data_IF_435719691596
#
_entry.id   IF_435719691596
#
_cell.length_a   1.000
_cell.length_b   1.000
_cell.length_c   1.000
_cell.angle_alpha   90.00
_cell.angle_beta   90.00
_cell.angle_gamma   90.00
#
_symmetry.space_group_name_H-M   'P 1'
#
loop_
_entity.id
_entity.type
_entity.pdbx_description
1 polymer ?
#
# COMPACT_ATOMS: atom_id res chain seq x y z
N UNK A 1 10.65 -11.52 -16.81
CA UNK A 1 11.19 -12.41 -15.41
C UNK A 1 9.60 -12.51 -14.60
N UNK A 2 9.44 -13.74 -13.97
CA UNK A 2 7.68 -13.64 -13.46
C UNK A 2 7.70 -12.37 -12.52
N UNK A 3 6.32 -11.95 -11.81
CA UNK A 3 6.33 -10.88 -11.16
C UNK A 3 7.24 -11.34 -9.59
N UNK A 4 7.64 -10.56 -8.71
CA UNK A 4 8.30 -10.92 -7.68
C UNK A 4 7.89 -9.57 -6.79
N UNK A 5 7.44 -9.99 -5.42
CA UNK A 5 7.41 -9.68 -4.28
C UNK A 5 8.38 -9.57 -3.39
N UNK A 6 9.49 -8.84 -2.65
CA UNK A 6 10.15 -8.43 -2.12
C UNK A 6 10.23 -7.90 -0.91
N UNK A 7 10.36 -8.66 0.21
CA UNK A 7 9.98 -8.26 1.61
C UNK A 7 11.35 -7.65 2.25
N UNK A 8 11.25 -6.22 2.73
CA UNK A 8 12.37 -5.39 3.58
C UNK A 8 11.73 -5.22 4.84
N UNK A 9 13.28 -4.67 5.56
CA UNK A 9 12.96 -3.72 6.60
C UNK A 9 13.85 -2.48 6.21
N UNK A 10 13.55 -0.85 6.57
CA UNK A 10 14.62 -0.25 5.94
C UNK A 10 15.83 0.17 6.91
N UNK A 11 16.03 -0.43 7.87
CA UNK A 11 16.92 0.15 9.13
C UNK A 11 16.80 1.46 9.52
N UNK A 12 15.94 1.77 10.05
CA UNK A 12 14.86 2.73 10.37
C UNK A 12 14.15 2.81 11.55
N UNK A 13 14.21 3.88 12.46
CA UNK A 13 12.68 4.11 13.47
C UNK A 13 11.58 3.54 12.94
N UNK A 14 10.73 2.98 13.83
CA UNK A 14 9.06 2.80 13.46
C UNK A 14 8.68 4.23 12.51
N UNK A 15 9.01 5.03 13.16
CA UNK A 15 7.92 6.04 12.43
C UNK A 15 8.58 6.42 11.07
N UNK A 16 9.48 6.14 10.30
CA UNK A 16 10.08 6.49 9.05
C UNK A 16 9.38 6.26 8.03
N UNK A 17 9.56 7.30 6.95
CA UNK A 17 8.37 7.58 5.88
C UNK A 17 9.27 8.11 5.22
N UNK A 18 9.84 7.38 3.57
CA UNK A 18 10.32 8.27 2.09
C UNK A 18 9.91 7.46 1.17
N UNK A 19 9.73 8.34 0.19
CA UNK A 19 9.25 8.00 -0.92
C UNK A 19 10.50 8.05 -1.57
N UNK A 20 10.71 6.92 -2.76
CA UNK A 20 11.28 6.45 -3.70
C UNK A 20 12.16 5.65 -3.91
N UNK A 21 12.15 4.19 -2.19
CA UNK A 21 12.82 3.35 -2.66
C UNK A 21 12.10 1.85 -2.63
N UNK A 22 11.11 2.13 -1.70
CA UNK A 22 9.81 0.99 -1.70
C UNK A 22 8.27 1.46 -1.83
N UNK A 23 7.67 0.24 -2.55
CA UNK A 23 6.38 0.42 -3.11
C UNK A 23 5.82 0.91 -1.68
N UNK A 24 5.59 0.28 -0.78
CA UNK A 24 4.87 0.83 0.42
C UNK A 24 6.17 0.45 1.58
N UNK A 25 5.88 1.15 2.12
CA UNK A 25 6.35 1.46 3.84
C UNK A 25 4.92 1.17 4.97
N UNK A 26 5.52 -0.21 5.43
CA UNK A 26 4.50 -0.37 7.22
C UNK A 26 5.17 0.09 8.03
N UNK A 27 4.71 1.20 9.17
CA UNK A 27 5.11 1.90 9.98
C UNK A 27 4.57 1.23 10.94
N UNK A 28 5.35 1.29 12.57
CA UNK A 28 5.30 0.37 13.68
C UNK A 28 4.32 -0.11 14.09
N UNK A 29 2.96 1.11 14.10
CA UNK A 29 1.65 0.35 14.25
C UNK A 29 1.23 -0.76 13.23
N UNK A 30 1.77 -0.39 12.41
CA UNK A 30 0.82 -1.72 10.99
C UNK A 30 0.41 -0.69 9.58
N UNK A 31 0.41 1.04 9.90
CA UNK A 31 -0.06 1.41 8.81
C UNK A 31 0.81 1.22 7.75
N UNK A 32 0.28 1.26 6.49
CA UNK A 32 0.70 1.63 5.32
C UNK A 32 0.67 2.77 4.77
N UNK A 33 2.05 2.98 3.90
CA UNK A 33 2.41 4.28 3.50
C UNK A 33 2.56 3.41 1.78
N UNK A 34 2.00 3.75 1.25
CA UNK A 34 1.57 3.33 -0.39
C UNK A 34 2.51 4.44 -0.65
N UNK A 35 3.65 4.34 -1.70
CA UNK A 35 4.41 5.71 -1.89
C UNK A 35 4.73 5.40 -3.99
N UNK A 36 4.56 4.27 -3.99
CA UNK A 36 4.30 3.96 -5.57
C UNK A 36 3.68 3.29 -5.87
N UNK A 37 3.29 2.71 -7.11
CA UNK A 37 2.24 1.83 -7.44
C UNK A 37 2.80 0.47 -8.13
N UNK A 38 2.11 -0.40 -7.28
CA UNK A 38 3.00 -2.05 -7.98
C UNK A 38 2.97 -2.35 -9.26
N UNK A 39 2.57 -1.65 -10.15
CA UNK A 39 2.60 -1.76 -12.08
C UNK A 39 3.75 -1.06 -11.55
N UNK A 40 4.23 -0.38 -11.13
CA UNK A 40 6.16 0.56 -11.84
C UNK A 40 7.17 -0.47 -11.69
N UNK A 41 8.66 0.10 -12.01
CA UNK A 41 9.30 -0.75 -11.88
C UNK A 41 10.07 0.23 -10.94
N UNK A 42 10.78 0.64 -9.48
CA UNK A 42 11.50 0.83 -9.07
C UNK A 42 13.01 0.94 -9.28
N UNK A 43 13.89 1.93 -9.03
CA UNK A 43 15.33 1.60 -9.58
C UNK A 43 16.31 1.03 -8.91
N UNK A 44 15.83 0.88 -7.33
CA UNK A 44 16.93 0.51 -6.25
C UNK A 44 16.34 -0.16 -4.75
N UNK A 45 15.82 -1.11 -4.43
CA UNK A 45 15.55 -1.84 -3.81
C UNK A 45 16.22 -3.53 -3.69
N UNK A 46 16.42 -3.67 -4.82
CA UNK A 46 16.99 -4.98 -4.90
C UNK A 46 17.43 -5.79 -5.84
N UNK A 47 19.28 -5.41 -5.41
CA UNK A 47 20.54 -5.37 -6.65
C UNK A 47 20.07 -6.67 -7.72
N UNK A 48 20.03 -5.92 -9.19
CA UNK A 48 19.75 -6.90 -9.96
C UNK A 48 18.58 -7.27 -10.02
N UNK A 49 17.10 -6.97 -9.38
CA UNK A 49 16.31 -8.10 -9.27
C UNK A 49 14.85 -7.41 -9.09
N UNK A 50 15.08 -5.88 -9.63
CA UNK A 50 13.95 -4.63 -9.08
C UNK A 50 13.41 -4.37 -10.90
N UNK A 51 13.87 -5.13 -11.75
CA UNK A 51 12.08 -5.37 -12.69
C UNK A 51 10.79 -6.54 -12.54
N UNK A 52 10.30 -5.96 -13.08
CA UNK A 52 8.92 -6.81 -12.72
C UNK A 52 8.81 -7.45 -11.17
N UNK A 53 8.76 -5.88 -10.44
CA UNK A 53 8.93 -6.27 -8.98
C UNK A 53 8.30 -5.57 -7.77
N UNK A 54 7.45 -5.68 -7.22
CA UNK A 54 7.09 -5.00 -6.23
C UNK A 54 8.29 -4.94 -4.39
N UNK A 55 8.07 -4.21 -3.81
CA UNK A 55 8.76 -3.72 -2.54
C UNK A 55 8.28 -3.68 -1.47
N UNK A 56 8.14 -4.31 -0.69
CA UNK A 56 7.30 -4.17 0.96
C UNK A 56 8.43 -3.46 1.71
N UNK A 57 8.42 -2.77 2.51
CA UNK A 57 9.56 -2.67 3.73
C UNK A 57 8.51 -2.17 4.90
N UNK A 58 9.05 -2.71 6.08
CA UNK A 58 8.63 -2.72 7.54
C UNK A 58 10.03 -1.21 8.12
N UNK A 59 9.50 -0.05 8.44
CA UNK A 59 9.86 0.68 9.11
C UNK A 59 10.80 0.18 10.56
N UNK A 60 11.77 -0.35 10.15
CA UNK A 60 12.09 -1.11 11.80
C UNK A 60 14.04 -1.18 11.46
N UNK A 61 14.44 -1.92 12.37
CA UNK A 61 15.75 -2.29 12.51
C UNK A 61 16.96 -1.13 12.73
N UNK A 62 16.70 0.05 12.79
CA UNK A 62 17.16 1.55 12.52
C UNK A 62 18.11 1.24 14.28
N UNK A 63 17.70 0.30 14.91
CA UNK A 63 18.68 0.40 16.32
C UNK A 63 20.43 0.60 16.60
N UNK A 64 20.64 1.27 17.02
CA UNK A 64 22.20 1.65 17.37
C UNK A 64 22.35 1.38 19.23
N UNK A 65 23.72 0.74 19.09
CA UNK A 65 24.61 -0.25 18.28
C UNK A 65 23.81 -1.59 18.45
N UNK A 66 22.55 -2.01 18.83
CA UNK A 66 21.74 -3.07 18.06
C UNK A 66 20.80 -2.98 17.40
N UNK A 67 20.44 -3.19 16.17
CA UNK A 67 19.47 -3.04 15.46
C UNK A 67 18.23 -3.88 15.73
N UNK A 68 18.14 -4.63 17.02
CA UNK A 68 17.02 -5.36 17.75
C UNK A 68 16.52 -4.52 18.93
N UNK A 69 16.93 -3.53 18.79
CA UNK A 69 16.35 -2.69 20.03
C UNK A 69 15.26 -1.86 19.49
N UNK A 70 15.09 -1.98 17.99
CA UNK A 70 13.68 -1.50 17.17
C UNK A 70 13.22 -2.38 16.36
N UNK A 71 13.38 -3.68 16.97
CA UNK A 71 12.96 -4.83 16.27
C UNK A 71 11.30 -4.62 15.01
N UNK A 72 10.85 -5.77 13.76
CA UNK A 72 9.81 -5.71 13.31
C UNK A 72 8.98 -5.87 14.26
N UNK A 73 7.76 -4.43 14.37
CA UNK A 73 6.42 -4.84 15.47
C UNK A 73 5.96 -6.03 15.11
N UNK A 74 4.92 -6.99 15.31
CA UNK A 74 3.77 -7.80 15.11
C UNK A 74 2.89 -7.05 14.15
N UNK A 75 2.12 -5.94 14.21
CA UNK A 75 1.31 -5.45 13.63
C UNK A 75 2.10 -5.07 12.31
N UNK A 76 3.10 -4.74 12.28
CA UNK A 76 4.07 -4.47 11.09
C UNK A 76 4.18 -5.47 10.18
N UNK A 77 4.41 -6.97 10.48
CA UNK A 77 4.71 -8.11 10.21
C UNK A 77 3.04 -8.68 9.27
N UNK A 78 2.08 -8.82 10.11
CA UNK A 78 0.70 -8.35 9.57
C UNK A 78 0.45 -7.83 8.49
N UNK A 79 0.31 -7.01 8.68
CA UNK A 79 0.20 -5.68 7.43
C UNK A 79 1.15 -5.76 5.98
N UNK A 80 2.76 -6.69 6.25
CA UNK A 80 3.03 -7.02 5.45
C UNK A 80 2.60 -7.81 4.56
N UNK A 81 2.52 -8.95 5.17
CA UNK A 81 1.64 -9.87 4.57
C UNK A 81 0.58 -9.92 4.12
N UNK A 82 -0.73 -9.24 5.02
CA UNK A 82 -1.95 -9.03 4.30
C UNK A 82 -1.77 -8.12 2.66
N UNK A 83 -0.70 -7.51 3.27
CA UNK A 83 -0.92 -6.49 1.89
C UNK A 83 0.09 -7.43 0.56
N UNK A 84 1.02 -7.81 0.52
CA UNK A 84 1.36 -8.58 -0.21
C UNK A 84 0.52 -9.93 -0.26
N UNK A 85 -0.60 -10.04 0.16
CA UNK A 85 -1.98 -11.12 -0.20
C UNK A 85 -2.59 -10.34 -1.10
N UNK A 86 -3.15 -8.94 -0.76
CA UNK A 86 -4.07 -8.15 -1.34
C UNK A 86 -3.09 -8.15 -3.25
N UNK A 87 -1.56 -7.74 -2.91
CA UNK A 87 -1.33 -7.56 -4.36
C UNK A 87 -0.98 -8.88 -5.45
N UNK A 88 -0.62 -9.96 -4.46
CA UNK A 88 -1.18 -11.28 -5.15
C UNK A 88 -2.38 -11.56 -5.78
N UNK A 89 -3.20 -11.46 -4.71
CA UNK A 89 -4.77 -11.48 -5.30
C UNK A 89 -4.89 -10.86 -6.76
N UNK A 90 -4.66 -9.21 -6.75
CA UNK A 90 -4.56 -8.81 -8.12
C UNK A 90 -3.53 -9.00 -9.02
N UNK A 91 -3.05 -10.05 -9.09
CA UNK A 91 -2.22 -10.30 -10.17
C UNK A 91 -2.75 -12.08 -10.55
N UNK A 92 -4.09 -12.77 -10.01
CA UNK A 92 -4.68 -13.51 -9.99
C UNK A 92 -3.98 -14.69 -9.68
N UNK A 93 -2.69 -14.80 -8.45
CA UNK A 93 -2.05 -15.64 -7.94
C UNK A 93 -2.86 -16.26 -6.59
N UNK A 94 -3.02 -17.71 -6.18
CA UNK A 94 -3.79 -18.41 -5.45
C UNK A 94 -2.52 -18.74 -4.59
N UNK A 95 -2.64 -19.38 -3.50
CA UNK A 95 -1.69 -19.64 -2.67
C UNK A 95 -0.62 -20.50 -2.88
N UNK A 96 -1.26 -21.29 -3.52
CA UNK A 96 0.37 -22.20 -4.64
C UNK A 96 1.25 -21.70 -5.00
N UNK A 97 1.18 -20.16 -5.52
CA UNK A 97 1.97 -19.45 -6.32
C UNK A 97 2.81 -18.71 -5.46
N UNK A 98 2.51 -18.65 -3.53
CA UNK A 98 3.45 -18.01 -2.60
C UNK A 98 4.62 -19.20 -2.40
N UNK A 99 5.56 -18.82 -3.39
CA UNK A 99 6.59 -20.00 -3.09
C UNK A 99 7.49 -18.69 -3.21
N UNK A 100 9.23 -19.38 -2.89
CA UNK A 100 10.29 -18.76 -2.83
C UNK A 100 10.66 -17.99 -4.34
N UNK A 101 10.34 -18.34 -5.41
CA UNK A 101 10.16 -17.55 -6.66
C UNK A 101 9.62 -16.25 -7.07
N UNK A 102 8.43 -16.27 -5.68
CA UNK A 102 7.59 -15.15 -6.29
C UNK A 102 7.10 -14.01 -5.01
N UNK A 103 7.96 -14.82 -4.03
CA UNK A 103 7.91 -13.76 -2.48
C UNK A 103 9.06 -13.79 -2.03
N UNK A 104 10.25 -13.72 -1.61
CA UNK A 104 11.70 -13.19 -1.13
C UNK A 104 11.62 -12.57 -0.11
N UNK A 105 12.69 -12.26 1.00
CA UNK A 105 13.00 -11.46 1.86
C UNK A 105 14.22 -11.00 1.19
N UNK A 106 14.84 -9.91 1.29
CA UNK A 106 16.10 -9.29 0.70
C UNK A 106 16.79 -10.54 1.27
N UNK A 107 17.23 -10.99 2.44
CA UNK A 107 18.15 -12.34 2.66
C UNK A 107 18.09 -12.91 1.64
N UNK A 108 17.49 -13.32 1.21
CA UNK A 108 16.69 -14.67 0.36
C UNK A 108 17.03 -14.00 -0.91
N UNK A 109 16.82 -13.00 -1.20
CA UNK A 109 17.60 -12.55 -2.83
C UNK A 109 18.76 -12.69 -3.00
N UNK A 110 19.25 -11.62 -2.10
CA UNK A 110 20.78 -11.38 -1.89
C UNK A 110 21.55 -12.96 -1.76
N UNK A 111 21.36 -13.67 -1.11
CA UNK A 111 21.50 -15.27 -1.17
C UNK A 111 21.35 -16.42 -2.86
N UNK A 112 20.83 -15.47 -3.62
CA UNK A 112 19.91 -16.35 -4.50
C UNK A 112 19.50 -17.30 -3.93
N UNK A 113 18.92 -17.44 -3.58
CA UNK A 113 18.04 -18.92 -3.01
C UNK A 113 16.70 -19.14 -3.61
N UNK A 114 16.18 -18.76 -4.78
CA UNK A 114 15.67 -18.85 -5.57
C UNK A 114 15.97 -20.06 -6.49
N UNK A 115 17.01 -20.19 -6.45
CA UNK A 115 18.31 -20.87 -7.63
C UNK A 115 18.23 -20.06 -8.55
N UNK A 116 18.04 -18.66 -8.93
CA UNK A 116 18.58 -17.89 -9.80
C UNK A 116 20.27 -17.21 -9.20
N UNK A 117 20.85 -17.60 -10.10
CA UNK A 117 22.81 -17.25 -9.69
C UNK A 117 22.54 -15.71 -10.90
N UNK A 118 21.99 -14.49 -10.02
CA UNK A 118 22.20 -13.16 -10.65
C UNK A 118 23.28 -12.15 -9.96
N UNK A 119 23.89 -12.62 -8.99
CA UNK A 119 24.99 -11.86 -8.23
C UNK A 119 25.99 -12.73 -7.27
N UNK A 120 27.23 -12.24 -7.53
CA UNK A 120 27.80 -12.95 -6.09
C UNK A 120 26.75 -12.80 -4.49
N UNK A 121 26.92 -13.82 -3.85
CA UNK A 121 26.00 -13.78 -2.54
C UNK A 121 26.52 -13.00 -1.74
N UNK A 122 25.72 -11.85 -1.34
CA UNK A 122 25.97 -11.03 0.03
C UNK A 122 24.99 -10.93 0.56
N UNK A 123 24.37 -11.93 0.68
CA UNK A 123 22.82 -12.38 2.06
C UNK A 123 23.51 -12.83 3.50
N UNK A 124 23.23 -13.33 4.46
CA UNK A 124 23.86 -13.88 5.50
C UNK A 124 24.83 -14.77 5.41
N UNK A 125 25.89 -14.69 6.44
CA UNK A 125 27.09 -14.81 6.45
C UNK A 125 26.83 -16.61 6.81
N UNK A 126 25.71 -17.07 7.66
CA UNK A 126 24.79 -18.41 7.61
C UNK A 126 25.02 -19.22 6.81
N UNK A 127 24.48 -18.39 5.50
CA UNK A 127 24.53 -18.89 4.13
C UNK A 127 25.71 -18.92 2.75
N UNK A 128 26.54 -18.68 3.92
CA UNK A 128 27.91 -18.39 2.67
C UNK A 128 28.19 -16.94 2.12
N UNK A 129 27.10 -15.96 2.48
CA UNK A 129 27.08 -14.79 1.91
C UNK A 129 28.15 -13.50 2.49
N UNK A 130 28.50 -12.38 2.53
CA UNK A 130 29.04 -11.55 2.90
C UNK A 130 28.24 -10.32 4.02
N UNK A 131 27.19 -10.49 4.54
CA UNK A 131 26.38 -10.29 6.16
C UNK A 131 25.59 -8.57 5.11
N UNK A 132 25.59 -8.56 4.33
CA UNK A 132 25.17 -7.05 3.95
C UNK A 132 23.60 -6.82 3.97
N UNK A 133 22.52 -8.01 3.28
CA UNK A 133 21.36 -7.98 3.64
C UNK A 133 21.12 -9.48 4.56
N UNK A 134 20.08 -8.70 5.53
CA UNK A 134 19.58 -10.16 6.32
C UNK A 134 18.42 -9.77 6.49
N UNK A 135 17.82 -8.94 5.36
CA UNK A 135 16.33 -9.01 6.02
C UNK A 135 15.52 -9.84 5.99
N UNK A 136 14.90 -10.09 7.39
CA UNK A 136 13.88 -11.18 7.35
C UNK A 136 14.49 -12.93 7.61
N UNK A 137 15.60 -12.43 7.98
CA UNK A 137 16.11 -13.86 7.75
C UNK A 137 15.45 -14.70 9.42
N UNK A 138 15.15 -13.93 10.32
CA UNK A 138 14.55 -14.22 11.35
C UNK A 138 13.47 -12.96 11.45
N UNK A 139 12.32 -13.51 12.20
CA UNK A 139 11.52 -12.36 12.63
C UNK A 139 12.06 -11.84 14.01
N UNK A 140 12.37 -12.03 14.81
CA UNK A 140 12.97 -11.97 15.80
C UNK A 140 14.17 -12.10 16.72
N UNK A 141 14.51 -11.86 17.72
CA UNK A 141 15.98 -11.53 18.42
C UNK A 141 16.28 -13.19 18.56
N UNK A 142 17.57 -13.55 17.67
CA UNK A 142 17.58 -14.75 18.37
C UNK A 142 16.74 -15.96 17.66
N UNK A 143 15.83 -15.33 16.75
CA UNK A 143 14.94 -16.69 16.73
C UNK A 143 15.36 -17.31 15.28
N UNK A 144 14.88 -18.39 14.68
CA UNK A 144 15.04 -19.22 13.86
C UNK A 144 15.37 -18.71 12.25
N UNK A 145 16.21 -18.83 11.85
CA UNK A 145 16.33 -18.32 10.33
C UNK A 145 15.91 -18.87 9.18
N UNK A 146 14.37 -19.13 9.36
CA UNK A 146 13.19 -19.22 8.74
C UNK A 146 12.45 -17.86 8.67
N UNK A 147 12.50 -17.00 8.54
CA UNK A 147 11.67 -15.67 8.29
C UNK A 147 10.87 -15.72 6.80
N UNK A 148 11.59 -15.83 5.88
CA UNK A 148 10.78 -16.09 4.63
C UNK A 148 9.74 -17.21 4.85
N UNK A 149 10.40 -18.45 5.06
CA UNK A 149 9.26 -19.24 5.58
C UNK A 149 7.84 -18.89 5.80
N UNK A 150 8.45 -18.38 7.24
CA UNK A 150 7.41 -17.96 8.14
C UNK A 150 5.99 -16.75 7.43
N UNK A 151 6.76 -15.71 6.46
CA UNK A 151 6.36 -14.58 6.11
C UNK A 151 5.58 -15.48 4.54
N UNK A 152 6.16 -16.41 3.96
CA UNK A 152 5.10 -17.24 3.09
C UNK A 152 4.00 -17.50 3.26
N UNK A 153 4.10 -18.24 4.54
CA UNK A 153 3.02 -18.95 5.42
C UNK A 153 1.86 -18.29 5.76
N UNK A 154 2.23 -17.00 6.10
CA UNK A 154 1.12 -16.14 6.79
C UNK A 154 0.79 -15.38 5.41
N UNK A 155 1.14 -14.78 4.51
CA UNK A 155 0.43 -14.38 3.50
C UNK A 155 -0.01 -15.45 2.89
N UNK A 156 0.08 -16.96 2.23
CA UNK A 156 -0.79 -17.97 2.09
C UNK A 156 -2.39 -17.93 2.76
N UNK A 157 -2.35 -18.04 4.07
CA UNK A 157 -3.47 -17.78 4.97
C UNK A 157 -4.19 -16.33 4.81
N UNK A 158 -3.47 -15.99 4.06
CA UNK A 158 -4.44 -14.55 3.63
C UNK A 158 -5.31 -14.37 2.55
N UNK A 159 -4.44 -15.35 1.93
CA UNK A 159 -5.32 -15.76 0.37
C UNK A 159 -6.21 -16.42 0.43
N UNK A 160 -6.07 -18.03 1.36
CA UNK A 160 -7.11 -19.09 1.33
C UNK A 160 -8.49 -18.54 1.78
N UNK A 161 -8.20 -17.19 3.20
CA UNK A 161 -9.29 -16.61 3.83
C UNK A 161 -10.47 -16.01 2.71
N UNK A 162 -11.50 -16.45 2.43
CA UNK A 162 -12.50 -15.80 1.34
C UNK A 162 -12.28 -14.16 1.47
N UNK A 163 -12.25 -13.61 -0.01
CA UNK A 163 -12.23 -12.20 0.01
C UNK A 163 -13.55 -11.79 0.26
N UNK A 164 -14.31 -12.07 1.11
CA UNK A 164 -15.66 -11.18 1.80
C UNK A 164 -16.05 -12.21 2.98
N UNK A 165 -15.87 -12.23 3.68
CA UNK A 165 -16.40 -11.41 5.52
C UNK A 165 -15.23 -10.88 6.36
N UNK A 166 -15.07 -9.77 6.19
CA UNK A 166 -14.83 -9.15 7.04
C UNK A 166 -15.00 -9.76 8.20
N UNK A 167 -13.40 -10.05 8.89
CA UNK A 167 -13.53 -10.96 9.89
C UNK A 167 -14.47 -10.15 10.84
N UNK A 168 -15.51 -10.74 11.99
CA UNK A 168 -15.76 -10.34 13.15
C UNK A 168 -14.68 -9.52 13.66
N UNK A 169 -14.38 -8.57 13.94
CA UNK A 169 -13.43 -7.82 14.75
C UNK A 169 -12.76 -8.61 15.76
N UNK A 170 -11.73 -9.60 15.98
CA UNK A 170 -11.36 -9.43 17.49
C UNK A 170 -11.55 -8.47 18.29
N UNK A 171 -11.57 -8.62 19.89
CA UNK A 171 -12.18 -7.55 20.44
C UNK A 171 -10.94 -6.51 20.76
N UNK A 172 -11.47 -5.55 20.04
CA UNK A 172 -10.17 -4.27 19.79
C UNK A 172 -9.76 -3.97 18.46
N UNK A 173 -10.40 -4.37 17.51
CA UNK A 173 -10.11 -3.92 16.30
C UNK A 173 -11.26 -2.79 15.71
N UNK A 174 -10.61 -1.95 14.88
CA UNK A 174 -11.94 -0.84 14.67
C UNK A 174 -12.60 -1.02 13.60
N UNK A 175 -14.28 -0.82 14.59
CA UNK A 175 -15.42 -1.26 13.75
C UNK A 175 -15.52 -0.55 11.88
N UNK A 176 -15.84 -1.69 11.35
CA UNK A 176 -15.89 -0.93 9.96
C UNK A 176 -16.36 0.37 9.55
N UNK A 177 -15.39 1.34 8.79
CA UNK A 177 -16.38 2.80 8.81
C UNK A 177 -17.60 2.81 8.46
N UNK A 178 -18.23 3.91 9.86
CA UNK A 178 -19.61 4.35 9.79
C UNK A 178 -19.71 5.10 8.80
N UNK A 179 -20.87 5.20 7.99
CA UNK A 179 -21.06 6.15 7.24
C UNK A 179 -22.33 6.72 8.15
N UNK A 180 -22.86 7.86 8.67
CA UNK A 180 -23.57 8.48 9.64
C UNK A 180 -24.88 8.66 8.84
N UNK A 181 -24.77 9.65 7.72
CA UNK A 181 -25.41 10.44 7.47
C UNK A 181 -25.52 10.86 5.97
N UNK A 182 -26.15 10.59 5.25
CA UNK A 182 -26.39 11.55 3.37
C UNK A 182 -26.18 12.76 3.93
N UNK A 183 -25.73 13.68 3.10
CA UNK A 183 -25.47 15.38 3.59
C UNK A 183 -25.49 15.94 1.63
N UNK A 184 -25.73 16.86 1.75
CA UNK A 184 -24.87 17.73 0.49
C UNK A 184 -24.04 18.81 0.93
N UNK A 185 -23.48 19.28 -0.10
CA UNK A 185 -21.95 20.78 0.15
C UNK A 185 -21.95 21.14 -1.95
N UNK A 186 -21.52 22.42 -1.49
CA UNK A 186 -21.51 22.84 -2.60
C UNK A 186 -20.56 22.80 -3.03
N UNK A 187 -19.86 22.19 -4.76
CA UNK A 187 -19.01 22.09 -5.24
C UNK A 187 -19.05 22.77 -6.46
N UNK A 188 -17.98 23.92 -6.92
CA UNK A 188 -18.24 24.88 -8.02
C UNK A 188 -19.88 25.33 -8.58
N UNK A 189 -20.66 25.74 -7.58
CA UNK A 189 -21.47 26.20 -7.31
C UNK A 189 -23.08 25.33 -7.87
N UNK A 190 -22.80 24.04 -7.71
CA UNK A 190 -23.42 23.08 -8.33
C UNK A 190 -23.34 21.83 -6.47
N UNK A 191 -24.92 21.40 -6.30
CA UNK A 191 -25.15 20.33 -5.29
C UNK A 191 -24.49 19.25 -5.78
N UNK A 192 -22.96 18.30 -4.69
CA UNK A 192 -22.87 17.49 -4.47
C UNK A 192 -23.14 16.72 -3.31
N UNK A 193 -23.56 15.48 -3.85
CA UNK A 193 -24.49 14.33 -2.87
C UNK A 193 -23.07 13.97 -1.75
N UNK A 194 -22.98 14.02 -0.92
CA UNK A 194 -22.64 13.47 0.48
C UNK A 194 -22.59 12.43 1.29
N UNK A 195 -21.72 11.31 1.70
CA UNK A 195 -21.66 11.03 3.00
C UNK A 195 -21.02 11.41 4.48
N UNK A 196 -21.37 11.74 5.48
CA UNK A 196 -20.47 11.50 5.96
C UNK A 196 -20.62 10.66 7.39
N UNK A 197 -18.99 10.72 7.56
CA UNK A 197 -18.04 9.26 8.96
C UNK A 197 -18.95 9.81 9.98
N UNK A 198 -18.20 9.13 10.86
CA UNK A 198 -18.44 8.82 11.84
C UNK A 198 -17.67 10.30 12.92
N UNK A 199 -16.27 10.59 11.95
CA UNK A 199 -15.32 11.66 12.05
C UNK A 199 -15.77 13.07 11.57
N UNK A 200 -16.72 12.93 11.15
CA UNK A 200 -17.06 14.18 10.37
C UNK A 200 -16.39 14.50 9.08
N UNK A 201 -15.84 13.13 8.41
CA UNK A 201 -15.08 13.61 6.91
C UNK A 201 -15.98 13.26 6.17
N UNK A 202 -16.53 13.91 4.76
CA UNK A 202 -17.53 14.06 3.85
C UNK A 202 -16.71 12.67 2.85
N UNK A 203 -17.58 11.86 2.31
CA UNK A 203 -17.14 11.13 1.33
C UNK A 203 -17.52 11.32 0.10
N UNK A 204 -16.99 11.39 -1.12
CA UNK A 204 -18.31 11.23 -2.34
C UNK A 204 -17.80 10.06 -3.34
N UNK A 205 -18.88 9.78 -4.21
CA UNK A 205 -18.73 9.48 -5.33
C UNK A 205 -17.30 9.08 -6.23
N UNK A 206 -16.13 8.99 -6.34
CA UNK A 206 -15.20 9.10 -7.32
C UNK A 206 -15.32 9.78 -8.33
N UNK A 207 -16.51 9.06 -9.33
CA UNK A 207 -17.19 9.34 -10.30
C UNK A 207 -17.87 10.98 -10.44
N UNK A 208 -18.53 11.16 -9.50
CA UNK A 208 -19.12 12.62 -9.60
C UNK A 208 -18.16 13.49 -9.42
N UNK A 209 -17.34 13.27 -8.49
CA UNK A 209 -16.12 14.37 -8.54
C UNK A 209 -15.46 14.54 -9.55
N UNK A 210 -14.82 13.59 -10.44
CA UNK A 210 -14.21 13.60 -11.74
C UNK A 210 -15.13 14.16 -12.81
N UNK A 211 -15.96 13.96 -12.78
CA UNK A 211 -17.41 14.53 -13.62
C UNK A 211 -17.32 16.12 -13.35
N UNK A 212 -17.34 15.86 -11.91
CA UNK A 212 -17.68 17.81 -12.13
C UNK A 212 -16.44 18.91 -11.95
N UNK A 213 -15.03 18.00 -11.88
CA UNK A 213 -13.91 18.86 -12.42
C UNK A 213 -13.65 18.68 -13.82
N UNK A 214 -14.41 17.86 -14.74
CA UNK A 214 -14.24 17.58 -16.15
C UNK A 214 -12.87 16.87 -16.40
N UNK A 215 -12.44 16.30 -15.52
CA UNK A 215 -11.62 15.06 -15.28
C UNK A 215 -11.67 13.77 -16.12
N UNK A 216 -10.92 13.95 -16.90
CA UNK A 216 -10.85 12.28 -18.08
C UNK A 216 -10.42 11.03 -17.25
N UNK A 217 -11.25 9.82 -16.93
CA UNK A 217 -11.08 8.89 -16.43
C UNK A 217 -11.62 7.37 -17.42
N UNK A 218 -10.77 6.43 -16.54
CA UNK A 218 -11.52 5.14 -17.24
C UNK A 218 -11.04 4.56 -15.69
N UNK A 219 -12.19 3.28 -15.60
CA UNK A 219 -12.52 2.34 -15.01
C UNK A 219 -11.89 0.67 -14.85
N UNK A 220 -10.96 0.23 -14.38
CA UNK A 220 -10.38 -0.88 -14.37
C UNK A 220 -10.65 -1.60 -13.47
N UNK A 221 -11.75 -2.56 -13.68
CA UNK A 221 -12.82 -3.37 -12.71
C UNK A 221 -11.51 -4.36 -12.37
N UNK A 222 -10.78 -5.22 -12.95
CA UNK A 222 -10.21 -6.14 -12.74
C UNK A 222 -8.63 -6.21 -11.40
N UNK A 223 -8.39 -4.61 -11.29
CA UNK A 223 -7.60 -3.88 -10.70
C UNK A 223 -8.48 -2.94 -9.50
N UNK A 224 -9.68 -2.92 -9.53
CA UNK A 224 -10.14 -1.82 -8.81
C UNK A 224 -9.93 -0.63 -8.62
N UNK A 225 -9.51 0.14 -10.30
CA UNK A 225 -8.56 1.51 -10.39
C UNK A 225 -8.94 2.07 -10.93
N UNK A 226 -8.97 2.95 -10.85
CA UNK A 226 -9.22 4.43 -11.37
C UNK A 226 -7.96 5.47 -12.16
N UNK A 227 -8.06 5.03 -13.94
CA UNK A 227 -7.29 5.80 -14.62
C UNK A 227 -7.39 7.16 -14.89
N UNK A 228 -7.02 7.77 -14.42
CA UNK A 228 -7.31 9.52 -14.79
C UNK A 228 -6.31 9.76 -15.87
N UNK A 229 -6.79 10.13 -16.41
CA UNK A 229 -6.10 11.08 -17.87
C UNK A 229 -4.99 11.95 -17.72
N UNK A 230 -4.55 12.49 -18.56
CA UNK A 230 -2.70 12.68 -18.54
C UNK A 230 -3.09 14.32 -18.09
N UNK A 231 -3.32 14.41 -17.00
CA UNK A 231 -2.98 15.81 -16.11
C UNK A 231 -1.77 16.01 -15.24
N UNK A 232 -1.13 17.02 -14.98
CA UNK A 232 -0.41 18.23 -14.43
C UNK A 232 -0.94 17.87 -12.54
N UNK A 233 -0.96 16.30 -12.31
CA UNK A 233 -1.29 16.25 -11.23
C UNK A 233 0.42 15.64 -10.26
N UNK A 234 0.69 16.53 -9.07
CA UNK A 234 2.02 15.59 -8.18
C UNK A 234 1.32 15.00 -7.39
N UNK A 235 1.25 13.82 -6.93
CA UNK A 235 1.13 12.97 -6.21
C UNK A 235 1.46 13.28 -4.76
N UNK A 236 0.43 13.79 -3.80
CA UNK A 236 1.24 14.21 -2.70
C UNK A 236 1.06 13.15 -1.97
N UNK A 237 1.97 13.19 -1.04
CA UNK A 237 2.39 11.74 -0.02
C UNK A 237 1.73 12.15 1.36
N UNK A 238 0.19 11.72 1.61
CA UNK A 238 -0.25 11.81 2.57
C UNK A 238 -0.11 10.60 3.87
N UNK A 239 0.40 11.03 5.36
CA UNK A 239 0.10 10.29 6.30
C UNK A 239 -1.23 9.72 6.29
N UNK A 240 -2.28 10.15 6.19
CA UNK A 240 -3.45 9.82 6.41
C UNK A 240 -4.34 9.18 5.21
N UNK A 241 -3.63 8.34 4.66
CA UNK A 241 -4.52 8.04 3.56
C UNK A 241 -5.46 6.42 4.09
N UNK A 242 -6.43 6.82 2.93
CA UNK A 242 -7.59 5.53 3.69
C UNK A 242 -6.95 4.21 4.37
N UNK A 243 -7.06 3.16 5.21
CA UNK A 243 -5.97 2.37 5.73
C UNK A 243 -7.33 0.83 5.28
N UNK A 244 -6.55 -0.09 4.59
CA UNK A 244 -7.17 -1.35 4.90
C UNK A 244 -7.95 -1.35 6.02
N UNK A 245 -7.61 -1.13 7.42
CA UNK A 245 -8.38 -1.16 8.88
C UNK A 245 -9.83 -0.73 8.36
N UNK A 246 -10.19 0.45 7.78
CA UNK A 246 -11.49 1.00 7.31
C UNK A 246 -12.33 -0.22 7.12
N UNK A 247 -11.74 -1.46 6.82
CA UNK A 247 -12.81 -2.76 6.48
C UNK A 247 -14.17 -2.90 5.40
N UNK A 248 -13.51 -1.55 4.60
CA UNK A 248 -14.01 -1.91 2.75
C UNK A 248 -13.03 -2.32 1.94
N UNK A 249 -13.36 -2.70 1.22
CA UNK A 249 -12.55 -3.40 -0.01
C UNK A 249 -12.16 -1.92 -0.58
N UNK A 250 -10.88 -1.97 -1.11
CA UNK A 250 -10.29 -0.80 -1.33
C UNK A 250 -10.20 -0.38 -2.84
N UNK A 251 -9.75 0.49 -3.44
CA UNK A 251 -9.43 0.95 -4.54
C UNK A 251 -8.57 2.37 -4.91
N UNK A 252 -7.75 2.17 -6.07
CA UNK A 252 -7.04 3.05 -6.62
C UNK A 252 -7.25 4.15 -7.04
N UNK A 253 -6.72 5.40 -7.40
CA UNK A 253 -6.40 6.29 -8.61
C UNK A 253 -5.27 6.57 -8.89
N UNK A 254 -4.94 6.61 -10.29
CA UNK A 254 -3.33 6.60 -10.70
C UNK A 254 -3.57 7.30 -11.82
N UNK A 255 -2.70 8.18 -12.87
CA UNK A 255 -2.43 8.32 -13.67
C UNK A 255 -2.10 6.90 -15.07
N UNK A 256 -2.90 7.18 -16.29
CA UNK A 256 -2.97 6.66 -17.40
C UNK A 256 -1.78 6.39 -17.81
N UNK A 257 -0.36 7.15 -17.61
CA UNK A 257 1.04 7.06 -18.27
C UNK A 257 1.00 5.85 -17.19
N UNK A 258 1.84 4.57 -17.58
CA UNK A 258 2.39 3.67 -17.09
C UNK A 258 3.43 3.89 -15.88
N UNK A 259 3.85 4.61 -15.28
CA UNK A 259 4.65 4.58 -14.18
C UNK A 259 4.17 5.81 -13.43
N UNK A 260 2.65 5.82 -13.30
CA UNK A 260 2.12 7.26 -12.72
C UNK A 260 1.94 6.50 -10.75
N UNK A 261 2.42 6.94 -10.13
CA UNK A 261 2.15 7.63 -8.43
C UNK A 261 0.88 7.29 -8.30
N UNK A 262 0.07 6.55 -7.44
CA UNK A 262 -1.25 6.33 -6.49
C UNK A 262 -1.35 7.90 -6.39
N UNK A 263 -2.57 8.12 -6.43
CA UNK A 263 -2.91 10.01 -6.67
C UNK A 263 -3.72 9.75 -4.93
N UNK A 264 -4.63 9.00 -5.45
CA UNK A 264 -5.51 8.85 -3.52
C UNK A 264 -6.17 7.19 -4.21
N UNK A 265 -6.67 7.42 -2.36
CA UNK A 265 -7.42 5.22 -2.18
C UNK A 265 -8.51 6.11 -1.61
N UNK A 266 -9.42 5.16 -2.34
CA UNK A 266 -11.20 5.34 -1.20
C UNK A 266 -11.47 3.49 -1.18
N UNK A 267 -13.13 3.67 -0.85
CA UNK A 267 -13.31 2.30 -0.64
C UNK A 267 -14.45 2.43 -1.96
N UNK A 268 -14.71 0.56 -2.05
CA UNK A 268 -15.81 0.20 -2.80
C UNK A 268 -16.92 -0.51 -1.79
N UNK A 269 -17.78 0.95 -2.01
CA UNK A 269 -18.87 0.33 -1.36
C UNK A 269 -20.21 0.00 -1.85
N UNK A 270 -21.40 -0.78 -2.75
CA UNK A 270 -21.90 -1.04 -3.08
C UNK A 270 -21.77 -0.84 -4.38
N UNK A 271 -20.52 -1.64 -4.90
CA UNK A 271 -19.95 -2.02 -6.02
C UNK A 271 -19.48 -0.45 -6.80
N UNK A 272 -19.44 0.72 -6.09
CA UNK A 272 -19.31 1.94 -6.60
C UNK A 272 -17.76 2.56 -5.53
N UNK A 273 -17.36 3.01 -6.15
CA UNK A 273 -15.81 3.42 -6.02
C UNK A 273 -16.48 5.42 -4.96
N UNK A 274 -15.92 5.20 -3.94
CA UNK A 274 -15.60 6.67 -2.52
C UNK A 274 -14.76 7.11 -2.29
N UNK A 275 -14.36 8.27 -2.70
CA UNK A 275 -13.05 8.46 -1.30
C UNK A 275 -13.61 9.96 -0.72
N UNK A 276 -12.62 10.38 -0.11
CA UNK A 276 -12.52 11.85 1.25
C UNK A 276 -12.25 12.95 0.00
N UNK A 277 -13.80 13.58 0.20
CA UNK A 277 -13.88 14.77 -0.61
C UNK A 277 -12.32 15.76 -0.69
N UNK A 278 -11.95 16.07 0.65
CA UNK A 278 -10.81 17.02 1.15
C UNK A 278 -9.76 16.26 0.12
N UNK A 279 -9.51 15.10 0.72
CA UNK A 279 -8.11 14.05 0.04
C UNK A 279 -8.22 14.41 -1.44
N UNK A 280 -9.40 14.36 -2.16
CA UNK A 280 -9.90 14.68 -3.63
C UNK A 280 -9.40 16.07 -4.15
N UNK A 281 -9.96 16.93 -3.37
CA UNK A 281 -9.61 18.53 -3.56
C UNK A 281 -8.36 18.55 -3.27
N UNK A 282 -7.50 18.30 -2.57
CA UNK A 282 -5.80 18.24 -2.01
C UNK A 282 -5.05 17.91 -3.52
N UNK A 283 -5.31 16.86 -4.00
CA UNK A 283 -4.72 15.90 -4.93
C UNK A 283 -4.57 16.55 -6.37
N UNK A 284 -6.01 17.25 -6.65
CA UNK A 284 -6.46 17.67 -7.73
C UNK A 284 -5.90 19.21 -7.59
N UNK A 285 -5.59 19.77 -6.92
CA UNK A 285 -5.06 20.90 -6.70
C UNK A 285 -6.56 22.24 -6.69
N UNK A 286 -7.60 21.60 -6.03
CA UNK A 286 -8.99 22.14 -5.66
C UNK A 286 -8.97 23.20 -4.76
N UNK A 287 -9.49 24.30 -5.05
CA UNK A 287 -9.47 24.65 -3.64
C UNK A 287 -10.72 24.85 -2.74
N UNK A 288 -10.52 24.94 -1.32
CA UNK A 288 -12.02 24.64 -0.83
C UNK A 288 -11.99 25.75 0.27
N UNK A 289 -13.09 26.65 0.94
CA UNK A 289 -13.70 26.92 2.15
C UNK A 289 -14.29 25.89 3.06
N UNK A 290 -14.10 26.20 4.38
CA UNK A 290 -14.70 25.51 5.22
C UNK A 290 -15.49 26.13 6.05
N UNK A 291 -16.08 27.07 5.62
CA UNK A 291 -17.36 27.67 6.65
C UNK A 291 -18.38 28.32 5.52
N UNK A 292 -19.56 27.65 5.10
CA UNK A 292 -19.82 26.08 4.85
C UNK A 292 -17.99 25.29 4.49
N UNK A 293 -17.93 23.97 4.55
CA UNK A 293 -17.02 23.34 3.71
C UNK A 293 -18.06 22.84 2.17
N UNK A 294 -16.73 23.10 1.54
CA UNK A 294 -17.15 23.48 -0.14
C UNK A 294 -16.13 23.49 -1.12
N UNK A 295 -15.89 23.04 -2.14
CA UNK A 295 -15.25 23.24 -3.34
C UNK A 295 -15.30 24.04 -4.19
N UNK A 296 -14.25 24.73 -4.68
CA UNK A 296 -14.18 25.99 -5.73
C UNK A 296 -13.38 25.17 -7.24
N UNK A 297 -13.00 26.51 -7.72
CA UNK A 297 -12.00 26.09 -8.58
C UNK A 297 -10.97 25.09 -8.26
N UNK A 298 -10.29 24.41 -9.43
CA UNK A 298 -9.13 24.04 -9.34
C UNK A 298 -8.03 25.20 -10.06
N UNK A 299 -7.08 24.84 -9.15
CA UNK A 299 -5.74 26.04 -9.20
C UNK A 299 -4.66 24.85 -10.65
N UNK A 300 -4.99 26.41 -11.37
CA UNK A 300 -3.54 26.53 -12.47
C UNK A 300 -4.81 25.39 -13.92
N UNK A 301 -5.85 25.63 -13.75
CA UNK A 301 -7.15 25.77 -15.02
C UNK A 301 -7.28 26.55 -15.38
#
# INVERSE_FOLDING_TARGET
MPATIYLHWSATPHSWVRSGLYHTIIGGDGSLHRLHAYSIDLPAHTWRRNSNSVALSCACMGGRPDPWTIPPTEAQLEAMCREAAEIARSWGWQADAITIQRVMTHAEAASNRDGRWMHDNYGPVIWGGTGERWDFLQLSRNGPPTGGDELRRRIRRFLEEPAAAAPSPAKGEPERLAFRRPATMNARGQELAVELDANGSSWALAADLLSLYEIPYVWEASRRRILIGSLDVVPSFREDQVQPSVGWPLFEMTLQSGNAPVILRGILRDNRAWCRVLEFAEEFGISVSFEPFTLLERRGG
#
